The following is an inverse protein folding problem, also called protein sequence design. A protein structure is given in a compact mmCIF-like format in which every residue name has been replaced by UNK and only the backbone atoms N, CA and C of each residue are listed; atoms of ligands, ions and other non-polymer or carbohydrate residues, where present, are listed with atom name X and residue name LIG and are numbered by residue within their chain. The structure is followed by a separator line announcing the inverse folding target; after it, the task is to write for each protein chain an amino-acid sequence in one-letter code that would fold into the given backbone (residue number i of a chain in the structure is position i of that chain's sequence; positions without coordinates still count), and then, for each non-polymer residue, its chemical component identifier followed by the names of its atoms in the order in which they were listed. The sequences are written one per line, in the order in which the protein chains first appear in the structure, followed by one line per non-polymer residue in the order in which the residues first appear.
data_IF_665118219327
#
_entry.id   IF_665118219327
#
_cell.length_a   1.000
_cell.length_b   1.000
_cell.length_c   1.000
_cell.angle_alpha   90.00
_cell.angle_beta   90.00
_cell.angle_gamma   90.00
#
_symmetry.space_group_name_H-M   'P 1'
#
loop_
_entity.id
_entity.type
_entity.pdbx_description
1 polymer ?
#
# COMPACT_ATOMS: atom_id res chain seq x y z
N UNK A 1 -11.10 -0.08 -4.65
CA UNK A 1 -10.89 0.94 -3.96
C UNK A 1 -9.75 2.18 -3.87
N UNK A 2 -10.01 3.56 -3.87
CA UNK A 2 -8.78 4.49 -3.92
C UNK A 2 -7.93 4.68 -3.38
N UNK A 3 -6.52 4.35 -3.37
CA UNK A 3 -5.86 4.26 -2.06
C UNK A 3 -5.82 5.43 -1.07
N UNK A 4 -6.27 6.83 -1.84
CA UNK A 4 -6.17 7.81 -1.05
C UNK A 4 -7.34 7.72 0.36
N UNK A 5 -8.41 6.85 0.07
CA UNK A 5 -9.17 6.28 0.86
C UNK A 5 -8.86 5.29 2.73
N UNK A 6 -7.80 4.74 2.13
CA UNK A 6 -7.42 3.56 3.14
C UNK A 6 -6.23 3.63 3.47
N UNK A 7 -5.33 4.45 2.90
CA UNK A 7 -3.66 5.11 3.12
C UNK A 7 -4.38 5.90 4.29
N UNK A 8 -4.49 6.63 4.69
CA UNK A 8 -4.92 7.28 6.27
C UNK A 8 -4.79 6.67 7.15
N UNK A 9 -5.58 5.49 7.24
CA UNK A 9 -6.00 4.31 8.65
C UNK A 9 -5.14 3.17 8.13
N UNK A 10 -4.01 3.38 7.24
CA UNK A 10 -3.43 2.66 7.13
C UNK A 10 -1.74 2.97 8.36
N UNK A 11 -1.41 1.28 9.07
CA UNK A 11 -0.36 1.97 9.97
C UNK A 11 0.84 2.09 9.36
N UNK A 12 1.97 2.79 10.28
CA UNK A 12 2.91 3.25 10.03
C UNK A 12 4.05 1.86 9.72
N UNK A 13 4.45 1.18 10.03
CA UNK A 13 4.70 0.11 9.55
C UNK A 13 4.52 -0.28 8.10
N UNK A 14 3.62 -0.36 7.94
CA UNK A 14 2.66 -1.11 6.46
C UNK A 14 3.08 0.05 5.76
N UNK A 15 3.26 1.66 5.74
CA UNK A 15 3.48 2.47 5.11
C UNK A 15 4.86 2.75 4.46
N UNK A 16 5.78 2.50 5.76
CA UNK A 16 7.17 2.32 5.97
C UNK A 16 7.84 1.87 5.30
N UNK A 17 7.13 -0.03 4.93
CA UNK A 17 7.56 -0.98 4.34
C UNK A 17 7.18 -0.48 2.85
N UNK A 18 6.02 0.24 2.40
CA UNK A 18 5.72 0.54 1.26
C UNK A 18 6.21 1.43 0.53
N UNK A 19 7.08 2.59 1.04
CA UNK A 19 7.98 3.57 0.60
C UNK A 19 9.90 3.01 0.23
N UNK A 20 9.68 2.17 1.30
CA UNK A 20 10.69 1.95 1.11
C UNK A 20 11.21 0.62 0.07
N UNK A 21 10.46 0.31 -0.54
CA UNK A 21 10.27 -1.16 -1.18
C UNK A 21 9.23 -0.37 -2.42
N UNK A 22 9.06 0.26 -2.84
CA UNK A 22 8.58 0.78 -3.92
C UNK A 22 8.34 0.04 -5.34
N UNK A 23 7.40 -0.28 -5.95
CA UNK A 23 7.32 -1.00 -7.40
C UNK A 23 7.24 -2.54 -6.68
N UNK A 24 7.46 -3.21 -5.45
CA UNK A 24 7.36 -4.32 -5.41
C UNK A 24 6.26 -5.51 -5.75
N UNK A 25 7.09 -6.00 -6.53
CA UNK A 25 5.76 -7.27 -7.52
C UNK A 25 5.47 -8.22 -6.62
N UNK A 26 5.99 -8.35 -5.04
CA UNK A 26 5.32 -9.35 -4.45
C UNK A 26 5.08 -8.39 -2.89
N UNK A 27 4.12 -8.67 -2.21
CA UNK A 27 4.41 -7.98 -0.66
C UNK A 27 3.78 -9.45 0.30
N UNK A 28 4.49 -9.03 0.96
CA UNK A 28 4.83 -9.76 2.60
C UNK A 28 3.10 -9.87 3.26
N UNK A 29 3.01 -11.07 3.79
CA UNK A 29 1.21 -11.21 4.11
C UNK A 29 0.91 -10.29 4.89
N UNK A 30 2.03 -9.65 6.30
CA UNK A 30 2.02 -8.66 6.69
C UNK A 30 1.35 -7.55 6.43
N UNK A 31 1.74 -7.00 5.43
CA UNK A 31 1.75 -5.95 4.55
C UNK A 31 0.20 -5.93 3.83
N UNK A 32 0.20 -6.94 3.12
CA UNK A 32 -1.30 -7.19 2.55
C UNK A 32 -2.19 -7.37 4.02
N UNK A 33 -1.99 -7.90 4.42
CA UNK A 33 -3.21 -7.82 5.95
C UNK A 33 -3.22 -6.47 6.55
N UNK A 34 -2.41 -5.47 6.93
CA UNK A 34 -2.36 -4.30 7.31
C UNK A 34 -3.03 -3.61 5.65
N UNK A 35 -3.15 -3.82 4.84
CA UNK A 35 -4.00 -3.01 3.44
C UNK A 35 -5.17 -3.08 3.40
N UNK A 36 -5.77 -4.51 3.92
CA UNK A 36 -6.84 -5.02 3.93
C UNK A 36 -7.69 -4.92 5.38
N UNK A 37 -6.64 -4.74 6.67
CA UNK A 37 -7.50 -4.00 7.78
C UNK A 37 -8.01 -2.72 7.49
N UNK A 38 -6.83 -1.60 6.98
CA UNK A 38 -7.30 -0.67 6.96
C UNK A 38 -8.53 -0.17 5.63
N UNK A 39 -9.08 -1.37 5.21
CA UNK A 39 -10.16 -0.93 4.03
C UNK A 39 -9.77 -1.28 2.56
N UNK A 40 -8.31 -1.14 2.66
CA UNK A 40 -7.71 -1.36 0.76
C UNK A 40 -8.50 -2.98 0.57
N UNK A 41 -7.65 -3.34 -0.65
CA UNK A 41 -8.02 -4.28 -1.60
C UNK A 41 -7.42 -5.92 -0.56
N UNK A 42 -8.28 -7.29 -0.71
CA UNK A 42 -8.01 -7.80 0.13
C UNK A 42 -7.37 -9.48 -0.72
N UNK A 43 -6.64 -9.75 -0.50
CA UNK A 43 -5.68 -10.86 -0.82
C UNK A 43 -6.72 -12.19 -1.81
N UNK A 44 -7.68 -12.14 -1.21
CA UNK A 44 -8.82 -13.19 -2.25
C UNK A 44 -9.18 -12.55 -3.59
N UNK A 45 -9.09 -11.14 -3.75
CA UNK A 45 -8.82 -11.23 -5.23
C UNK A 45 -7.42 -11.12 -6.17
N UNK A 46 -7.27 -12.18 -6.97
CA UNK A 46 -6.17 -12.27 -8.04
C UNK A 46 -5.60 -11.12 -8.83
N UNK A 47 -5.80 -10.02 -8.39
CA UNK A 47 -5.11 -8.54 -9.48
C UNK A 47 -3.97 -8.40 -8.36
N UNK A 48 -3.31 -8.00 -8.78
CA UNK A 48 -2.14 -7.23 -7.66
C UNK A 48 -2.80 -6.53 -6.56
N UNK A 49 -2.21 -6.70 -5.37
CA UNK A 49 -3.25 -5.74 -4.14
C UNK A 49 -2.79 -4.25 -4.74
N UNK A 50 -1.73 -3.64 -5.67
CA UNK A 50 -1.58 -2.49 -6.01
C UNK A 50 -1.64 -2.06 -7.10
N UNK A 51 -2.05 -1.61 -7.93
CA UNK A 51 -2.16 -0.85 -9.59
C UNK A 51 -0.59 -0.36 -9.52
N UNK A 52 -0.48 0.45 -10.66
CA UNK A 52 0.45 1.69 -11.15
C UNK A 52 0.05 2.64 -10.58
N UNK A 53 -1.06 3.03 -10.16
CA UNK A 53 -1.55 4.18 -9.87
C UNK A 53 -1.53 4.30 -8.39
N UNK A 54 -1.78 3.10 -7.69
CA UNK A 54 -1.71 3.08 -6.31
C UNK A 54 -0.05 3.67 -6.29
N UNK A 55 0.91 2.72 -6.71
CA UNK A 55 2.24 3.05 -6.46
C UNK A 55 2.37 4.62 -6.60
N UNK A 56 2.30 4.93 -7.52
CA UNK A 56 2.41 5.92 -8.41
C UNK A 56 2.23 7.57 -6.77
N UNK A 57 1.12 6.91 -6.27
CA UNK A 57 0.56 8.11 -4.72
C UNK A 57 1.36 7.93 -4.34
N UNK A 58 2.19 6.49 -3.85
CA UNK A 58 2.28 6.03 -2.79
C UNK A 58 4.17 6.92 -2.73
N UNK A 59 4.78 6.88 -4.33
CA UNK A 59 5.83 7.21 -4.03
C UNK A 59 5.93 8.69 -4.00
N UNK A 60 4.63 9.46 -4.13
CA UNK A 60 4.49 11.27 -3.80
C UNK A 60 4.82 11.31 -2.80
N UNK A 61 3.72 10.24 -1.38
CA UNK A 61 3.79 9.84 -0.58
C UNK A 61 5.16 10.00 0.20
N UNK A 62 6.19 9.74 -0.54
CA UNK A 62 7.37 9.55 0.23
C UNK A 62 8.22 10.85 -0.26
N UNK A 63 8.43 11.47 -1.24
CA UNK A 63 8.41 12.62 -1.36
C UNK A 63 8.36 13.97 -0.07
N UNK A 64 7.53 13.54 0.64
CA UNK A 64 7.63 14.37 1.95
C UNK A 64 7.64 14.11 3.18
N UNK A 65 8.53 12.86 3.24
CA UNK A 65 9.14 12.21 4.38
C UNK A 65 10.70 12.39 4.17
N UNK A 66 11.02 13.51 4.68
CA UNK A 66 12.61 13.26 4.53
C UNK A 66 12.46 14.45 5.83
#
# INVERSE_FOLDING_TARGET
MEIFMWWLDLDLETKEWLRENLRAEELPLAVVQGIAEAGGPHPDTPVTVLTEADWDFIETQSEFVD
#
